data_IF_337580577160
#
_entry.id   IF_337580577160
#
_cell.length_a   1.000
_cell.length_b   1.000
_cell.length_c   1.000
_cell.angle_alpha   90.00
_cell.angle_beta   90.00
_cell.angle_gamma   90.00
#
_symmetry.space_group_name_H-M   'P 1'
#
loop_
_entity.id
_entity.type
_entity.pdbx_description
1 polymer ?
#
# COMPACT_ATOMS: atom_id res chain seq x y z
N UNK A 1 -5.42 6.35 -6.17
CA UNK A 1 -4.91 5.80 -5.71
C UNK A 1 -5.89 5.19 -4.36
N UNK A 2 -6.76 5.96 -3.72
CA UNK A 2 -8.00 5.65 -2.74
C UNK A 2 -8.64 4.56 -3.79
N UNK A 3 -9.12 4.92 -4.40
CA UNK A 3 -10.22 4.70 -5.24
C UNK A 3 -10.22 3.42 -6.30
N UNK A 4 -8.98 3.50 -6.85
CA UNK A 4 -8.63 2.52 -7.47
C UNK A 4 -8.01 1.02 -6.37
N UNK A 5 -8.17 1.49 -5.09
CA UNK A 5 -7.54 0.02 -4.44
C UNK A 5 -8.97 -0.23 -3.83
N UNK A 6 -9.74 0.54 -4.19
CA UNK A 6 -11.24 0.33 -3.33
C UNK A 6 -11.08 0.38 -2.03
N UNK A 7 -10.71 1.49 -1.74
CA UNK A 7 -10.50 1.72 0.07
C UNK A 7 -9.91 3.35 0.19
N UNK A 8 -10.63 3.44 1.67
CA UNK A 8 -10.78 5.32 1.62
C UNK A 8 -9.99 5.60 2.13
N UNK A 9 -9.83 7.17 1.74
CA UNK A 9 -8.80 7.34 1.97
C UNK A 9 -7.96 7.72 2.94
N UNK A 10 -8.42 7.69 4.37
CA UNK A 10 -8.31 7.85 5.19
C UNK A 10 -7.10 6.42 5.42
N UNK A 11 -7.04 5.28 5.09
CA UNK A 11 -6.93 4.54 4.95
C UNK A 11 -5.60 4.65 4.38
N UNK A 12 -5.84 5.04 3.16
CA UNK A 12 -4.30 5.17 2.64
C UNK A 12 -3.24 6.27 3.13
N UNK A 13 -4.61 7.20 3.81
CA UNK A 13 -3.34 8.46 4.81
C UNK A 13 -2.83 7.18 5.94
N UNK A 14 -3.38 6.37 6.47
CA UNK A 14 -3.01 5.71 7.53
C UNK A 14 -1.21 4.87 7.37
N UNK A 15 -1.55 3.98 5.86
CA UNK A 15 -0.62 4.06 5.29
C UNK A 15 0.39 4.41 4.96
N UNK A 16 0.74 5.42 4.47
CA UNK A 16 1.55 6.40 3.98
C UNK A 16 2.11 7.08 5.42
N UNK A 17 1.72 7.09 6.45
CA UNK A 17 1.60 7.73 7.33
C UNK A 17 2.91 6.57 8.70
N UNK A 18 3.14 5.53 8.22
CA UNK A 18 3.26 4.12 8.67
C UNK A 18 2.42 3.79 10.09
N UNK A 19 1.16 4.17 9.95
CA UNK A 19 0.42 3.85 11.53
C UNK A 19 -0.52 2.82 10.93
N UNK A 20 -0.05 1.96 9.91
CA UNK A 20 -1.03 0.80 9.72
C UNK A 20 0.00 0.00 8.65
N UNK A 21 0.39 -1.04 8.76
CA UNK A 21 0.83 -2.39 7.96
C UNK A 21 -0.31 -2.78 6.97
N UNK A 22 0.30 -2.66 6.04
CA UNK A 22 -0.08 -3.74 4.76
C UNK A 22 -0.61 -5.02 5.28
N UNK A 23 -1.80 -5.94 5.20
CA UNK A 23 -2.58 -7.29 5.15
C UNK A 23 -1.20 -7.56 3.48
N UNK A 24 -1.12 -9.10 3.83
CA UNK A 24 -0.54 -9.80 2.37
C UNK A 24 -0.91 -9.77 0.99
N UNK A 25 -2.94 -9.41 1.37
CA UNK A 25 -4.00 -9.35 0.17
C UNK A 25 -3.69 -7.59 -0.48
N UNK A 26 -3.66 -7.02 0.69
CA UNK A 26 -3.44 -5.43 0.19
C UNK A 26 -2.41 -5.12 -0.30
N UNK A 27 -1.06 -5.53 -0.16
CA UNK A 27 -0.08 -5.47 -0.55
C UNK A 27 0.35 -6.21 -2.03
N UNK A 28 -0.80 -7.31 -2.24
CA UNK A 28 -0.73 -7.58 -3.65
C UNK A 28 -2.06 -6.69 -4.27
N UNK A 29 -2.40 -6.75 -3.87
CA UNK A 29 -3.30 -5.54 -4.61
C UNK A 29 -2.85 -3.83 -4.93
N UNK A 30 -2.11 -3.45 -4.18
CA UNK A 30 -1.47 -2.16 -4.46
C UNK A 30 -0.05 -2.37 -5.91
N UNK A 31 0.90 -3.50 -5.37
CA UNK A 31 1.58 -3.61 -6.27
C UNK A 31 0.52 -4.61 -8.01
N UNK A 32 0.16 -4.67 -7.53
CA UNK A 32 -0.97 -5.04 -8.95
C UNK A 32 -1.61 -3.55 -9.61
N UNK A 33 -2.29 -2.76 -8.49
CA UNK A 33 -2.75 -1.03 -9.25
C UNK A 33 -1.61 -0.30 -9.50
N UNK A 34 -0.37 -0.26 -8.88
CA UNK A 34 0.78 0.40 -8.76
C UNK A 34 2.18 0.29 -9.82
N UNK A 35 1.67 -1.68 -10.21
CA UNK A 35 2.78 -1.94 -11.54
C UNK A 35 4.18 -1.85 -10.27
N UNK A 36 4.21 -1.57 -8.65
CA UNK A 36 5.70 -1.66 -8.63
C UNK A 36 5.33 -2.96 -7.57
N UNK A 37 7.15 -3.58 -7.34
CA UNK A 37 7.42 -4.77 -6.76
C UNK A 37 7.27 -4.79 -5.29
N UNK A 38 6.14 -5.74 -5.26
CA UNK A 38 5.33 -6.16 -3.63
C UNK A 38 6.98 -5.86 -2.37
N UNK A 39 7.81 -6.65 -2.78
CA UNK A 39 8.92 -6.00 -1.61
C UNK A 39 8.95 -4.66 -1.53
N UNK A 40 9.15 -3.51 -2.31
CA UNK A 40 9.27 -2.54 -2.36
C UNK A 40 8.34 -1.86 -1.20
N UNK A 41 7.10 -1.89 -1.49
CA UNK A 41 6.06 -1.81 -0.85
C UNK A 41 6.03 -2.23 0.71
N UNK A 42 6.87 -4.04 0.85
CA UNK A 42 6.18 -4.22 2.30
C UNK A 42 7.78 -3.81 2.88
N UNK A 43 8.63 -3.63 2.56
CA UNK A 43 9.93 -3.75 3.30
C UNK A 43 10.06 -1.81 3.30
N UNK A 44 9.29 -0.88 2.83
CA UNK A 44 9.94 0.29 2.91
C UNK A 44 11.04 0.81 2.52
N UNK A 45 11.30 1.45 1.24
CA UNK A 45 12.92 1.65 0.89
C UNK A 45 13.31 2.89 2.03
N UNK A 46 14.72 1.99 2.27
CA UNK A 46 15.63 2.29 3.53
C UNK A 46 16.13 2.61 2.87
N UNK A 47 16.41 4.11 2.45
CA UNK A 47 17.43 4.83 1.88
C UNK A 47 17.51 5.84 3.01
#
# INVERSE_FOLDING_TARGET
MADELGIRQNMVSDYERGRRTYSDAMAKRISKTLSVNEEHIRYGNRE
#
